data_IF_230321893774
#
_entry.id   IF_230321893774
#
_cell.length_a   1.000
_cell.length_b   1.000
_cell.length_c   1.000
_cell.angle_alpha   90.00
_cell.angle_beta   90.00
_cell.angle_gamma   90.00
#
_symmetry.space_group_name_H-M   'P 1'
#
loop_
_entity.id
_entity.type
_entity.pdbx_description
1 polymer ?
#
# COMPACT_ATOMS: atom_id res chain seq x y z
N UNK A 1 -12.33 4.69 -64.57
CA UNK A 1 -12.63 4.98 -63.37
C UNK A 1 -12.08 3.80 -62.47
N UNK A 2 -11.27 4.21 -61.49
CA UNK A 2 -10.48 3.29 -60.65
C UNK A 2 -10.88 4.14 -59.46
N UNK A 3 -11.80 3.48 -57.85
CA UNK A 3 -11.69 4.29 -57.04
C UNK A 3 -10.43 3.94 -56.37
N UNK A 4 -10.03 4.75 -55.94
CA UNK A 4 -8.93 5.31 -55.08
C UNK A 4 -9.04 4.79 -53.77
N UNK A 5 -9.67 3.34 -52.83
CA UNK A 5 -9.12 3.51 -51.14
C UNK A 5 -8.59 4.03 -50.47
N UNK A 6 -8.79 4.88 -49.50
CA UNK A 6 -7.93 5.76 -49.25
C UNK A 6 -7.60 4.68 -47.66
N UNK A 7 -6.40 4.15 -47.97
CA UNK A 7 -5.70 3.26 -46.72
C UNK A 7 -5.88 4.28 -45.06
N UNK A 8 -6.73 4.60 -44.45
CA UNK A 8 -6.94 5.37 -42.89
C UNK A 8 -6.63 4.05 -42.40
N UNK A 9 -5.87 3.08 -42.75
CA UNK A 9 -4.86 2.18 -41.74
C UNK A 9 -3.66 2.31 -40.79
N UNK A 10 -4.35 3.41 -39.65
CA UNK A 10 -4.08 4.17 -38.91
C UNK A 10 -3.25 2.20 -38.04
N UNK A 11 -2.02 2.22 -38.42
CA UNK A 11 -1.19 0.79 -37.92
C UNK A 11 -0.90 1.30 -36.76
N UNK A 12 -1.56 0.28 -35.34
CA UNK A 12 -1.37 0.69 -33.78
C UNK A 12 0.06 1.35 -33.71
N UNK A 13 0.53 2.18 -33.04
CA UNK A 13 1.58 2.98 -32.64
C UNK A 13 2.25 1.78 -31.65
N UNK A 14 2.68 0.35 -32.08
CA UNK A 14 4.04 -0.06 -31.51
C UNK A 14 4.80 0.71 -30.57
N UNK A 15 4.64 1.13 -29.54
CA UNK A 15 5.83 1.34 -28.99
C UNK A 15 7.15 0.53 -27.98
N UNK A 16 8.39 0.63 -29.01
CA UNK A 16 9.40 -0.33 -28.29
C UNK A 16 9.41 0.44 -26.85
N UNK A 17 9.98 -0.11 -26.05
CA UNK A 17 10.35 -0.03 -24.58
C UNK A 17 11.34 1.31 -24.78
N UNK A 18 12.45 0.74 -25.59
CA UNK A 18 13.32 2.39 -25.72
C UNK A 18 12.91 3.58 -26.22
N UNK A 19 11.36 3.58 -27.09
CA UNK A 19 10.93 4.87 -26.96
C UNK A 19 9.93 5.05 -26.05
N UNK A 20 9.46 4.43 -25.28
CA UNK A 20 8.84 4.82 -23.69
C UNK A 20 9.83 5.43 -23.12
N UNK A 21 10.63 5.10 -22.78
CA UNK A 21 11.98 5.22 -21.76
C UNK A 21 12.38 6.69 -22.28
N UNK A 22 12.91 7.10 -23.96
CA UNK A 22 13.04 7.89 -24.44
C UNK A 22 11.82 9.30 -23.87
N UNK A 23 10.77 8.84 -23.89
CA UNK A 23 9.70 10.05 -24.04
C UNK A 23 9.75 10.49 -22.72
N UNK A 24 9.90 9.21 -21.39
CA UNK A 24 10.22 10.05 -19.88
C UNK A 24 11.33 10.55 -19.91
N UNK A 25 12.33 10.36 -20.61
CA UNK A 25 14.05 10.68 -20.28
C UNK A 25 13.48 12.43 -20.56
N UNK A 26 13.12 12.60 -21.95
CA UNK A 26 12.79 14.05 -22.38
C UNK A 26 11.98 14.90 -21.81
N UNK A 27 11.01 13.98 -21.35
CA UNK A 27 10.03 15.16 -20.35
C UNK A 27 10.66 15.48 -19.37
N UNK A 28 11.22 14.62 -18.32
CA UNK A 28 12.28 14.82 -17.40
C UNK A 28 13.15 15.82 -17.60
N UNK A 29 13.96 15.80 -18.94
CA UNK A 29 15.05 16.88 -19.33
C UNK A 29 14.66 17.74 -19.20
N UNK A 30 13.43 18.14 -19.95
CA UNK A 30 12.58 19.44 -20.43
C UNK A 30 11.95 19.94 -19.50
N UNK A 31 11.57 19.58 -18.08
CA UNK A 31 10.68 19.90 -17.12
C UNK A 31 9.61 19.92 -17.51
N UNK A 32 8.77 18.71 -18.42
CA UNK A 32 7.18 18.94 -18.78
C UNK A 32 6.95 17.82 -18.05
N UNK A 33 6.97 17.26 -17.38
CA UNK A 33 6.45 16.04 -16.36
C UNK A 33 5.12 16.25 -16.28
N UNK A 34 4.12 17.98 -15.75
CA UNK A 34 3.07 18.12 -15.54
C UNK A 34 2.28 19.04 -16.88
N UNK A 35 3.24 18.71 -17.52
CA UNK A 35 2.50 19.23 -18.60
C UNK A 35 1.13 19.02 -19.70
N UNK A 36 0.70 19.48 -20.03
CA UNK A 36 -0.33 19.37 -20.42
C UNK A 36 -0.52 19.31 -21.86
N UNK A 37 -0.73 18.38 -22.89
CA UNK A 37 -0.62 18.90 -24.40
C UNK A 37 -1.54 20.37 -25.07
N UNK A 38 -1.04 21.19 -24.86
CA UNK A 38 -1.37 22.33 -25.38
C UNK A 38 -1.76 22.25 -26.82
N UNK A 39 -1.93 21.29 -27.42
CA UNK A 39 -2.01 21.04 -28.78
C UNK A 39 -4.08 20.43 -28.82
N UNK A 40 -3.99 19.71 -27.87
CA UNK A 40 -5.73 18.79 -27.36
C UNK A 40 -6.42 19.83 -27.37
N UNK A 41 -5.92 20.89 -26.46
CA UNK A 41 -6.61 22.23 -26.16
C UNK A 41 -7.06 22.98 -27.05
N UNK A 42 -6.66 23.21 -28.17
CA UNK A 42 -7.75 24.10 -29.53
C UNK A 42 -8.71 23.00 -29.88
N UNK A 43 -8.98 21.51 -29.90
CA UNK A 43 -9.59 21.05 -30.70
C UNK A 43 -10.92 20.86 -29.94
N UNK A 44 -11.21 21.85 -28.69
CA UNK A 44 -12.15 22.42 -27.61
C UNK A 44 -13.31 23.88 -27.67
N UNK A 45 -12.44 24.64 -28.43
CA UNK A 45 -13.00 26.13 -28.55
C UNK A 45 -14.32 26.68 -29.48
N UNK A 46 -14.99 25.40 -29.90
CA UNK A 46 -16.01 25.21 -30.58
C UNK A 46 -17.24 25.19 -29.62
N UNK A 47 -17.17 24.72 -28.26
CA UNK A 47 -18.04 24.48 -27.48
C UNK A 47 -18.47 25.66 -26.29
N UNK A 48 -19.01 27.07 -26.51
CA UNK A 48 -19.65 28.26 -26.16
C UNK A 48 -20.54 27.62 -24.82
N UNK A 49 -19.24 27.52 -23.51
CA UNK A 49 -20.29 27.35 -22.12
C UNK A 49 -19.26 27.26 -21.51
N UNK A 50 -19.70 29.19 -20.99
CA UNK A 50 -19.59 29.53 -19.64
C UNK A 50 -19.32 28.94 -18.25
N UNK A 51 -17.79 29.27 -17.72
CA UNK A 51 -17.12 29.18 -16.11
C UNK A 51 -17.09 27.76 -15.80
N UNK A 52 -16.60 26.63 -16.30
CA UNK A 52 -16.12 25.91 -15.29
C UNK A 52 -14.38 25.27 -15.83
N UNK A 53 -13.54 25.86 -16.92
CA UNK A 53 -12.63 25.81 -17.40
C UNK A 53 -11.35 25.26 -16.45
N UNK A 54 -11.05 25.69 -15.70
CA UNK A 54 -10.06 25.37 -14.67
C UNK A 54 -9.99 24.06 -14.31
N UNK A 55 -11.39 23.30 -13.74
CA UNK A 55 -11.14 21.91 -13.54
C UNK A 55 -11.24 21.14 -14.64
N UNK A 56 -11.84 20.84 -15.54
CA UNK A 56 -11.44 19.99 -16.52
C UNK A 56 -10.35 19.71 -16.95
N UNK A 57 -9.39 20.55 -17.14
CA UNK A 57 -7.64 20.78 -17.52
C UNK A 57 -6.77 19.73 -16.51
N UNK A 58 -7.68 19.36 -15.23
CA UNK A 58 -7.22 18.39 -14.16
C UNK A 58 -7.78 17.13 -14.47
N UNK A 59 -9.00 16.74 -15.32
CA UNK A 59 -9.13 15.44 -15.42
C UNK A 59 -8.78 14.63 -16.79
N UNK A 60 -8.01 15.61 -17.65
CA UNK A 60 -6.93 14.96 -18.62
C UNK A 60 -5.47 14.65 -17.91
N UNK A 61 -5.37 13.40 -18.86
CA UNK A 61 -4.03 12.38 -18.59
C UNK A 61 -3.26 13.38 -19.49
N UNK A 62 -2.01 13.65 -18.70
CA UNK A 62 -0.75 14.22 -19.61
C UNK A 62 -0.12 13.31 -20.64
N UNK A 63 0.76 13.87 -21.32
CA UNK A 63 1.62 12.74 -22.02
C UNK A 63 2.41 11.77 -21.35
N UNK A 64 2.70 12.57 -20.53
CA UNK A 64 3.54 11.56 -19.38
C UNK A 64 2.92 10.58 -18.26
N UNK A 65 1.81 10.64 -18.05
CA UNK A 65 0.80 9.71 -17.32
C UNK A 65 -0.07 8.76 -18.66
N UNK A 66 -0.36 9.68 -19.75
CA UNK A 66 -0.31 8.30 -20.89
C UNK A 66 0.71 7.44 -20.76
N UNK A 67 2.10 7.93 -20.97
CA UNK A 67 3.05 6.62 -21.42
C UNK A 67 3.69 6.34 -19.82
N UNK A 68 3.01 6.70 -18.00
CA UNK A 68 3.06 5.91 -17.02
C UNK A 68 2.44 4.70 -16.93
N UNK A 69 0.77 4.96 -17.79
CA UNK A 69 -0.15 4.11 -17.43
C UNK A 69 0.35 2.57 -18.63
N UNK A 70 1.37 2.54 -19.90
CA UNK A 70 1.61 2.01 -20.43
C UNK A 70 2.92 0.95 -20.18
N UNK A 71 4.01 2.08 -19.42
CA UNK A 71 4.76 0.78 -18.27
C UNK A 71 3.78 0.23 -17.09
N UNK A 72 3.07 0.73 -16.48
CA UNK A 72 2.40 0.00 -15.62
C UNK A 72 1.97 -1.30 -16.09
N UNK A 73 0.94 -1.08 -17.22
CA UNK A 73 0.53 -2.56 -18.20
C UNK A 73 1.90 -3.09 -18.16
N UNK A 74 2.73 -2.65 -18.66
CA UNK A 74 3.89 -3.83 -19.25
C UNK A 74 4.28 -4.15 -18.09
N UNK A 75 4.93 -2.99 -16.93
CA UNK A 75 5.67 -4.03 -15.58
C UNK A 75 4.92 -5.04 -15.45
N UNK A 76 3.20 -5.50 -15.23
CA UNK A 76 2.66 -6.22 -14.89
C UNK A 76 3.37 -7.78 -15.29
N UNK A 77 4.54 -7.86 -16.74
CA UNK A 77 4.77 -8.81 -16.93
C UNK A 77 6.15 -8.66 -16.43
N UNK A 78 6.62 -9.97 -15.93
CA UNK A 78 8.14 -10.88 -16.19
C UNK A 78 9.50 -10.28 -16.79
N UNK A 79 9.03 -10.56 -18.08
CA UNK A 79 10.03 -10.20 -19.08
C UNK A 79 10.14 -8.50 -19.33
N UNK A 80 9.24 -7.64 -18.99
CA UNK A 80 8.90 -6.18 -19.01
C UNK A 80 9.82 -5.62 -17.87
N UNK A 81 9.48 -6.49 -16.93
CA UNK A 81 9.53 -6.26 -15.78
C UNK A 81 11.36 -5.91 -15.55
N UNK A 82 11.70 -6.93 -16.19
CA UNK A 82 13.29 -7.41 -16.11
C UNK A 82 14.00 -6.38 -17.22
N UNK A 83 13.48 -6.07 -18.20
CA UNK A 83 14.07 -5.13 -19.21
C UNK A 83 14.09 -3.81 -18.49
N UNK A 84 12.71 -3.06 -17.87
CA UNK A 84 13.20 -2.14 -17.43
C UNK A 84 13.54 -1.84 -16.08
N UNK A 85 13.78 -2.79 -15.42
CA UNK A 85 14.32 -3.07 -14.29
C UNK A 85 15.96 -2.89 -14.17
N UNK A 86 16.13 -3.79 -14.98
CA UNK A 86 17.92 -4.54 -15.89
C UNK A 86 18.66 -3.51 -16.35
N UNK A 87 17.87 -2.85 -17.97
CA UNK A 87 18.58 -2.21 -18.43
C UNK A 87 18.39 -0.87 -18.69
N UNK A 88 17.09 -0.41 -17.97
CA UNK A 88 16.51 0.91 -18.09
C UNK A 88 16.62 1.79 -16.47
N UNK A 89 16.81 0.72 -15.33
CA UNK A 89 16.64 1.21 -14.17
C UNK A 89 15.40 1.96 -14.15
N UNK A 90 14.45 1.58 -14.30
CA UNK A 90 12.94 2.13 -14.30
C UNK A 90 12.89 2.54 -12.73
N UNK A 91 12.96 2.38 -11.69
CA UNK A 91 12.74 2.45 -10.78
C UNK A 91 13.55 4.05 -9.85
N UNK A 92 14.59 4.17 -10.37
CA UNK A 92 15.04 5.24 -10.22
C UNK A 92 14.63 6.29 -10.94
N UNK A 93 14.29 5.99 -12.31
CA UNK A 93 13.18 6.79 -13.56
C UNK A 93 11.79 7.15 -12.39
N UNK A 94 11.32 6.43 -11.88
CA UNK A 94 10.26 6.50 -11.22
C UNK A 94 10.49 7.54 -10.01
N UNK A 95 11.60 7.17 -9.27
CA UNK A 95 11.87 8.15 -7.87
C UNK A 95 12.07 9.79 -8.62
N UNK A 96 12.61 9.92 -9.24
CA UNK A 96 12.68 11.05 -10.21
C UNK A 96 11.54 12.15 -10.61
N UNK A 97 10.87 11.29 -11.22
CA UNK A 97 9.60 11.39 -11.29
C UNK A 97 8.50 11.84 -10.01
N UNK A 98 8.38 11.25 -8.88
CA UNK A 98 7.96 11.42 -8.14
C UNK A 98 7.99 12.66 -7.12
N UNK A 99 9.90 12.80 -7.60
CA UNK A 99 10.10 13.98 -6.59
C UNK A 99 10.39 15.27 -7.38
N UNK A 100 9.60 15.58 -8.70
CA UNK A 100 9.54 16.38 -8.80
C UNK A 100 7.70 16.80 -9.96
N UNK A 101 7.31 15.83 -9.40
CA UNK A 101 5.71 15.89 -10.13
C UNK A 101 4.80 16.61 -9.23
N UNK A 102 3.98 17.68 -9.59
CA UNK A 102 2.64 18.04 -8.04
C UNK A 102 1.66 17.42 -8.47
N UNK A 103 1.19 16.51 -9.44
CA UNK A 103 0.10 15.75 -9.71
C UNK A 103 0.27 14.40 -9.01
N UNK A 104 -1.13 13.85 -8.87
CA UNK A 104 -1.42 13.23 -7.42
C UNK A 104 -1.19 11.83 -8.48
N UNK A 105 -1.95 12.11 -9.30
CA UNK A 105 -2.15 11.01 -10.55
C UNK A 105 -0.80 10.82 -11.15
N UNK A 106 0.09 11.28 -12.01
CA UNK A 106 1.53 11.24 -11.96
C UNK A 106 2.21 10.36 -11.01
N UNK A 107 2.09 10.63 -9.77
CA UNK A 107 2.79 9.70 -8.38
C UNK A 107 2.01 8.54 -8.64
N UNK A 108 0.95 8.65 -8.14
CA UNK A 108 -0.26 7.33 -8.19
C UNK A 108 0.57 6.36 -8.99
N UNK A 109 0.69 6.28 -10.40
CA UNK A 109 0.99 5.69 -12.00
C UNK A 109 2.34 5.44 -11.38
N UNK A 110 3.47 6.21 -10.85
CA UNK A 110 4.65 6.15 -10.41
C UNK A 110 4.78 4.91 -9.29
N UNK A 111 4.09 5.23 -8.32
CA UNK A 111 4.04 3.95 -7.17
C UNK A 111 3.09 2.78 -7.69
N UNK A 112 2.38 2.46 -8.69
CA UNK A 112 2.01 1.98 -9.46
C UNK A 112 3.08 0.71 -10.50
N UNK A 113 3.75 1.44 -10.79
CA UNK A 113 4.82 0.61 -11.82
C UNK A 113 5.78 0.15 -10.47
N UNK A 114 6.16 0.98 -9.82
CA UNK A 114 7.02 0.60 -8.39
C UNK A 114 6.32 -0.76 -7.42
N UNK A 115 4.84 -0.81 -7.41
CA UNK A 115 4.51 -2.10 -7.05
C UNK A 115 4.38 -3.35 -7.96
N UNK A 116 3.84 -3.05 -8.91
CA UNK A 116 4.33 -4.24 -10.37
C UNK A 116 5.68 -4.85 -10.26
N UNK A 117 6.71 -4.09 -10.10
CA UNK A 117 8.11 -4.48 -9.62
C UNK A 117 8.56 -5.32 -8.38
N UNK A 118 7.48 -5.10 -7.16
CA UNK A 118 7.94 -5.40 -5.92
C UNK A 118 6.90 -6.89 -6.17
N UNK A 119 5.83 -6.96 -7.04
CA UNK A 119 5.56 -8.10 -6.80
C UNK A 119 6.57 -9.31 -7.41
N UNK A 120 8.23 -9.28 -7.93
CA UNK A 120 8.69 -10.14 -8.48
C UNK A 120 9.93 -9.54 -7.35
N UNK A 121 10.27 -10.90 -6.34
CA UNK A 121 11.11 -11.29 -5.24
C UNK A 121 12.31 -11.03 -5.35
N UNK A 122 13.22 -10.95 -6.75
CA UNK A 122 14.18 -10.49 -6.99
C UNK A 122 14.44 -8.68 -7.14
N UNK A 123 13.49 -8.32 -7.33
CA UNK A 123 13.35 -7.06 -7.94
C UNK A 123 12.92 -6.12 -6.40
N UNK A 124 11.97 -7.23 -5.96
CA UNK A 124 11.59 -6.31 -4.24
C UNK A 124 13.29 -6.44 -3.27
N UNK A 125 14.01 -7.36 -3.72
CA UNK A 125 14.78 -7.14 -2.98
C UNK A 125 15.97 -5.93 -3.37
N UNK A 126 15.82 -5.61 -4.54
CA UNK A 126 16.41 -4.39 -5.15
C UNK A 126 15.71 -3.22 -4.56
N UNK A 127 14.68 -3.35 -4.76
CA UNK A 127 13.73 -1.62 -4.29
C UNK A 127 13.61 -1.60 -3.23
N UNK A 128 13.43 -2.52 -1.87
CA UNK A 128 13.39 -2.34 -0.40
C UNK A 128 14.92 -2.16 0.25
N UNK A 129 16.17 -2.38 -0.58
CA UNK A 129 17.29 -2.07 -0.23
C UNK A 129 17.42 -0.57 -1.15
N UNK A 130 16.45 0.09 -1.71
CA UNK A 130 17.36 1.09 -1.86
C UNK A 130 17.18 2.29 -1.06
N UNK A 131 17.86 3.36 -0.67
CA UNK A 131 17.61 4.13 0.71
C UNK A 131 16.97 5.25 0.06
N UNK A 132 16.86 5.96 -1.40
CA UNK A 132 16.47 6.75 -1.38
C UNK A 132 15.02 6.43 -1.71
N UNK A 133 14.76 5.57 -2.45
CA UNK A 133 13.43 4.65 -1.93
C UNK A 133 12.82 4.54 -1.43
N UNK A 134 12.95 4.07 -0.29
CA UNK A 134 12.82 4.50 1.34
C UNK A 134 12.57 5.63 1.93
N UNK A 135 13.49 6.34 1.13
CA UNK A 135 13.47 8.03 2.05
C UNK A 135 12.03 8.16 1.05
N UNK A 136 11.80 7.83 0.29
CA UNK A 136 10.26 8.16 -0.69
C UNK A 136 9.27 8.24 0.02
N UNK A 137 9.36 6.21 0.38
CA UNK A 137 8.20 5.90 0.89
C UNK A 137 7.80 6.96 2.25
N UNK A 138 8.94 7.42 3.06
CA UNK A 138 8.54 8.08 4.54
C UNK A 138 8.15 9.10 4.04
N UNK A 139 8.59 10.27 3.14
CA UNK A 139 8.14 11.03 2.81
C UNK A 139 6.55 11.44 2.48
N UNK A 140 6.19 10.25 1.80
CA UNK A 140 4.90 10.51 1.32
C UNK A 140 3.93 9.71 2.64
N UNK A 141 4.46 8.89 3.21
CA UNK A 141 4.05 8.20 4.28
C UNK A 141 3.83 9.28 5.56
N UNK A 142 4.20 10.05 5.43
CA UNK A 142 4.16 11.66 6.33
C UNK A 142 3.30 12.35 6.24
N UNK A 143 2.60 12.22 4.93
CA UNK A 143 1.88 13.23 4.46
C UNK A 143 0.33 12.49 4.62
N UNK A 144 -0.60 12.72 4.93
CA UNK A 144 -1.75 12.57 5.94
C UNK A 144 -3.01 12.73 4.66
N UNK A 145 -2.49 13.14 3.52
CA UNK A 145 -3.43 13.66 2.82
C UNK A 145 -3.04 12.90 1.55
N UNK A 146 -1.74 11.87 1.27
CA UNK A 146 -1.43 11.46 0.40
C UNK A 146 -1.43 9.64 0.79
N UNK A 147 -2.06 8.69 0.22
CA UNK A 147 -2.36 7.14 0.36
C UNK A 147 -2.12 5.89 -0.27
N UNK A 148 -1.26 7.07 -1.35
CA UNK A 148 -1.06 6.19 -2.94
C UNK A 148 0.34 5.53 -2.74
N UNK A 149 0.76 5.44 -1.10
CA UNK A 149 1.93 4.37 -0.96
C UNK A 149 1.53 3.37 -0.84
N UNK A 150 0.35 3.13 -0.16
CA UNK A 150 0.14 1.85 -0.08
C UNK A 150 -0.51 0.60 -0.77
N UNK A 151 -0.10 0.99 -2.38
CA UNK A 151 0.14 0.32 -3.43
C UNK A 151 1.01 -0.50 -3.64
N UNK A 152 2.37 0.04 -2.73
CA UNK A 152 3.25 -0.75 -2.25
C UNK A 152 3.80 -1.94 -1.42
N UNK A 153 2.72 -1.37 -0.27
CA UNK A 153 2.49 -2.19 1.00
C UNK A 153 1.42 -3.31 0.26
N UNK A 154 0.62 -3.16 -0.85
CA UNK A 154 -0.32 -4.34 -1.37
C UNK A 154 0.49 -5.27 -2.09
N UNK A 155 1.97 -4.79 -2.56
CA UNK A 155 2.48 -5.33 -3.72
C UNK A 155 4.08 -6.27 -2.67
N UNK A 156 3.76 -6.07 -1.47
CA UNK A 156 4.97 -6.60 -0.27
C UNK A 156 4.58 -8.31 -0.26
N UNK A 157 5.84 -8.67 -0.27
CA UNK A 157 5.42 -10.68 -0.09
C UNK A 157 6.02 -10.67 1.34
N UNK A 158 6.52 -11.68 1.79
CA UNK A 158 6.68 -12.44 2.82
C UNK A 158 8.30 -12.09 3.00
N UNK A 159 8.78 -12.13 2.32
CA UNK A 159 10.67 -11.41 2.14
C UNK A 159 10.93 -10.35 2.53
N UNK A 160 9.76 -9.41 2.10
CA UNK A 160 9.91 -7.36 2.57
C UNK A 160 9.48 -7.45 3.76
N UNK A 161 8.59 -8.29 4.46
CA UNK A 161 7.59 -8.27 5.71
C UNK A 161 8.76 -7.08 6.58
N UNK A 162 9.78 -7.88 7.22
CA UNK A 162 10.86 -7.74 8.42
C UNK A 162 11.25 -6.65 7.77
N UNK A 163 11.96 -5.60 6.48
CA UNK A 163 12.42 -5.17 6.34
C UNK A 163 11.41 -3.83 6.43
N UNK A 164 10.40 -3.79 5.90
CA UNK A 164 8.92 -2.88 6.18
C UNK A 164 8.98 -2.93 7.45
N UNK A 165 8.82 -3.93 8.24
CA UNK A 165 8.64 -3.68 9.61
C UNK A 165 9.56 -2.90 10.59
N UNK A 166 10.82 -3.14 10.14
CA UNK A 166 12.17 -2.23 10.75
C UNK A 166 11.89 -0.77 10.14
N UNK A 167 11.59 -0.59 8.71
CA UNK A 167 11.72 0.42 8.44
C UNK A 167 10.17 1.56 9.09
N UNK A 168 9.01 0.88 9.38
CA UNK A 168 7.98 1.61 9.51
C UNK A 168 8.34 2.35 10.82
N UNK A 169 8.91 1.68 11.81
CA UNK A 169 9.18 1.05 13.15
C UNK A 169 10.15 2.76 13.47
N UNK A 170 11.43 2.15 13.10
CA UNK A 170 12.51 3.16 12.81
C UNK A 170 12.20 4.66 12.30
N UNK A 171 11.56 5.03 11.73
CA UNK A 171 11.04 6.41 10.89
C UNK A 171 9.73 6.52 11.86
N UNK A 172 9.08 5.98 12.50
CA UNK A 172 7.85 6.57 13.82
C UNK A 172 6.60 6.82 12.30
N UNK A 173 6.72 5.63 12.02
CA UNK A 173 5.17 5.46 10.90
C UNK A 173 4.37 4.42 11.30
N UNK A 174 4.57 3.91 12.10
CA UNK A 174 3.42 2.62 12.88
C UNK A 174 2.20 3.66 13.03
N UNK A 175 2.12 4.83 13.92
CA UNK A 175 0.72 5.66 13.91
C UNK A 175 0.23 6.03 12.53
N UNK A 176 0.79 6.09 11.39
CA UNK A 176 0.25 6.16 9.86
C UNK A 176 -0.15 4.68 9.59
N UNK A 177 0.80 3.74 9.71
CA UNK A 177 0.14 2.35 8.90
C UNK A 177 -0.85 2.12 9.88
N UNK A 178 -0.96 2.21 10.64
CA UNK A 178 -2.24 1.83 11.84
C UNK A 178 -3.47 2.46 11.25
N UNK A 179 -3.32 3.94 10.99
CA UNK A 179 -4.79 4.30 10.46
C UNK A 179 -4.78 3.91 8.96
N UNK A 180 -3.84 3.55 7.96
CA UNK A 180 -4.43 2.71 6.74
C UNK A 180 -5.19 1.26 7.15
N UNK A 181 -4.77 0.30 8.36
CA UNK A 181 -4.52 -0.67 8.54
C UNK A 181 -6.76 -0.36 9.29
N UNK A 182 -6.85 0.26 10.09
CA UNK A 182 -7.97 0.44 10.22
C UNK A 182 -9.37 1.13 9.41
N UNK A 183 -8.59 1.97 8.48
CA UNK A 183 -9.75 2.56 7.18
C UNK A 183 -9.50 1.29 5.68
N UNK A 184 -8.79 0.66 5.81
CA UNK A 184 -8.81 0.11 4.47
C UNK A 184 -9.88 -0.80 3.96
N UNK A 185 -10.65 -0.79 2.94
CA UNK A 185 -11.19 -1.55 2.69
C UNK A 185 -10.86 -2.86 1.85
N UNK A 186 -9.95 -2.33 1.58
CA UNK A 186 -8.86 -3.65 0.44
C UNK A 186 -8.41 -4.69 1.74
N UNK A 187 -8.77 -6.42 1.53
CA UNK A 187 -8.89 -7.37 2.53
C UNK A 187 -7.26 -7.46 2.51
N UNK A 188 -6.74 -7.48 0.81
CA UNK A 188 -5.24 -7.98 0.53
C UNK A 188 -4.25 -7.18 1.14
N UNK A 189 -4.79 -5.64 1.44
CA UNK A 189 -4.07 -4.99 2.21
C UNK A 189 -3.90 -4.97 3.50
N UNK A 190 -5.23 -5.39 4.06
CA UNK A 190 -5.50 -5.00 5.24
C UNK A 190 -4.41 -6.63 6.40
N UNK A 191 -4.91 -7.73 5.15
CA UNK A 191 -3.66 -8.91 5.15
C UNK A 191 -2.36 -8.40 5.64
N UNK A 192 -1.52 -7.79 4.45
CA UNK A 192 -0.47 -7.57 4.39
C UNK A 192 0.01 -6.57 5.50
N UNK A 193 -0.68 -6.20 6.16
CA UNK A 193 -0.44 -5.45 6.75
C UNK A 193 -0.69 -6.04 8.48
N UNK A 194 -1.83 -6.86 8.51
CA UNK A 194 -1.21 -8.27 9.35
C UNK A 194 -0.06 -8.51 9.70
N UNK A 195 0.59 -8.99 8.62
CA UNK A 195 1.83 -9.90 8.56
C UNK A 195 2.88 -8.73 8.76
N UNK A 196 2.58 -7.40 8.59
CA UNK A 196 3.87 -6.72 9.06
C UNK A 196 4.21 -6.56 9.83
N UNK A 197 2.95 -6.04 10.79
CA UNK A 197 2.78 -5.55 11.91
C UNK A 197 3.25 -7.07 12.99
N UNK A 198 3.09 -7.94 12.61
CA UNK A 198 3.04 -9.28 13.77
C UNK A 198 4.66 -9.36 13.57
N UNK A 199 5.55 -8.82 12.61
CA UNK A 199 7.09 -8.81 13.21
C UNK A 199 7.42 -7.48 14.42
N UNK A 200 6.55 -6.65 14.91
CA UNK A 200 7.17 -4.76 15.60
C UNK A 200 7.50 -6.03 16.86
N UNK A 201 6.36 -6.98 17.58
CA UNK A 201 7.43 -7.39 19.04
C UNK A 201 8.53 -8.23 18.77
N UNK A 202 8.92 -8.76 17.83
CA UNK A 202 9.73 -9.76 17.76
C UNK A 202 11.29 -9.11 17.11
N UNK A 203 11.14 -7.55 17.28
CA UNK A 203 12.07 -6.62 16.95
C UNK A 203 12.84 -6.37 18.05
N UNK A 204 14.95 -6.24 17.42
CA UNK A 204 15.65 -6.16 18.49
C UNK A 204 15.72 -4.75 18.84
N UNK A 205 15.02 -3.90 19.84
CA UNK A 205 15.31 -2.70 19.84
C UNK A 205 16.18 -2.17 21.10
N UNK A 206 16.51 -1.27 20.87
CA UNK A 206 17.11 -0.83 22.32
C UNK A 206 16.19 -0.23 23.40
N UNK A 207 16.66 0.13 24.80
CA UNK A 207 15.73 0.25 25.72
C UNK A 207 15.30 1.24 25.60
N UNK A 208 15.63 2.67 25.18
CA UNK A 208 14.82 3.54 25.16
C UNK A 208 14.14 3.82 24.54
N UNK A 209 13.48 2.55 23.62
CA UNK A 209 12.70 2.74 22.49
C UNK A 209 11.31 1.99 23.36
N UNK A 210 11.19 1.14 24.18
CA UNK A 210 10.34 0.33 24.89
C UNK A 210 9.33 0.98 25.24
N UNK A 211 8.77 1.89 25.02
CA UNK A 211 7.80 3.00 25.83
C UNK A 211 7.08 3.21 24.75
N UNK A 212 7.78 3.65 23.24
CA UNK A 212 7.51 3.92 22.18
C UNK A 212 6.65 2.65 21.18
N UNK A 213 7.36 1.18 21.81
CA UNK A 213 7.01 0.05 21.15
C UNK A 213 6.00 -0.32 21.94
N UNK A 214 5.82 -0.17 23.10
CA UNK A 214 4.75 -0.66 23.99
C UNK A 214 3.62 0.45 23.50
N UNK A 215 3.27 1.58 23.28
CA UNK A 215 2.74 2.61 22.89
C UNK A 215 2.08 1.94 20.90
N UNK A 216 2.80 1.83 20.12
CA UNK A 216 2.44 1.37 18.73
C UNK A 216 2.52 0.10 19.15
N UNK A 217 2.40 -1.10 19.79
CA UNK A 217 1.57 -2.49 20.26
C UNK A 217 0.51 -1.80 20.43
N UNK A 218 0.40 -0.85 21.41
CA UNK A 218 -1.73 -0.79 21.78
C UNK A 218 -2.22 -0.07 20.86
N UNK A 219 -1.85 0.87 19.96
CA UNK A 219 -1.95 1.36 18.80
C UNK A 219 -3.10 1.02 17.81
N UNK A 220 -1.82 -0.68 17.53
CA UNK A 220 -2.01 -1.75 16.41
C UNK A 220 -2.90 -2.35 16.89
N UNK A 221 -3.00 -2.79 18.28
CA UNK A 221 -4.10 -3.76 18.84
C UNK A 221 -5.73 -2.92 18.38
N UNK A 222 -5.50 -1.59 18.93
CA UNK A 222 -6.77 -0.92 18.66
C UNK A 222 -7.46 -0.48 17.41
N UNK A 223 -6.49 -0.35 16.33
CA UNK A 223 -6.59 -0.10 14.92
C UNK A 223 -7.02 -1.58 14.50
N UNK A 224 -6.61 -2.48 14.63
CA UNK A 224 -7.28 -3.83 14.17
C UNK A 224 -8.14 -4.16 14.81
N UNK A 225 -9.07 -4.24 16.20
CA UNK A 225 -10.40 -3.94 16.44
C UNK A 225 -11.36 -3.11 15.73
N UNK A 226 -10.81 -1.83 15.52
CA UNK A 226 -11.50 -0.58 14.77
C UNK A 226 -11.92 -1.39 13.18
N UNK A 227 -11.01 -1.97 12.87
CA UNK A 227 -11.10 -2.57 11.56
C UNK A 227 -11.85 -3.76 11.37
N UNK A 228 -12.18 -4.78 12.55
CA UNK A 228 -13.11 -5.88 12.91
C UNK A 228 -14.37 -5.59 12.74
N UNK A 229 -14.44 -4.12 13.38
CA UNK A 229 -16.02 -3.83 13.21
C UNK A 229 -16.56 -3.90 12.13
N UNK A 230 -15.93 -3.11 11.30
CA UNK A 230 -16.64 -2.89 9.80
C UNK A 230 -16.59 -4.85 8.60
N UNK A 231 -15.96 -5.29 9.01
CA UNK A 231 -15.71 -6.81 8.30
C UNK A 231 -17.22 -7.20 8.38
N UNK A 232 -17.37 -7.07 6.85
CA UNK A 232 -18.64 -7.92 6.74
C UNK A 232 -18.67 -9.57 7.13
N UNK A 233 -18.16 -10.18 5.78
CA UNK A 233 -17.46 -11.67 5.85
C UNK A 233 -16.16 -11.82 6.09
N UNK A 234 -15.33 -12.72 6.24
CA UNK A 234 -14.29 -13.14 6.46
C UNK A 234 -14.04 -14.27 5.81
N UNK A 235 -12.58 -14.33 5.18
CA UNK A 235 -11.90 -15.53 4.39
C UNK A 235 -11.28 -16.47 5.99
N UNK A 236 -10.96 -17.70 5.67
CA UNK A 236 -10.21 -18.53 6.72
C UNK A 236 -8.64 -17.70 6.83
N UNK A 237 -8.11 -17.33 5.74
CA UNK A 237 -6.88 -16.83 5.58
C UNK A 237 -6.60 -15.62 6.54
N UNK A 238 -7.78 -14.51 6.27
CA UNK A 238 -7.64 -13.32 6.94
C UNK A 238 -7.85 -13.31 7.81
N UNK A 239 -8.88 -14.36 8.40
CA UNK A 239 -9.27 -14.90 10.26
C UNK A 239 -7.66 -15.17 10.80
N UNK A 240 -7.26 -16.19 10.15
CA UNK A 240 -6.25 -16.53 11.31
C UNK A 240 -4.62 -15.69 11.32
N UNK A 241 -5.16 -14.62 10.14
CA UNK A 241 -3.76 -13.61 10.39
C UNK A 241 -4.14 -12.37 11.96
N UNK A 242 -5.55 -12.00 11.31
CA UNK A 242 -5.83 -11.46 12.44
C UNK A 242 -5.81 -11.88 14.10
N UNK A 243 -6.05 -13.28 14.47
CA UNK A 243 -6.15 -13.77 15.19
C UNK A 243 -4.96 -14.38 15.93
N UNK A 244 -4.03 -14.74 14.70
CA UNK A 244 -2.09 -14.73 15.16
C UNK A 244 -1.91 -13.23 15.38
N UNK A 245 -2.06 -12.19 15.09
CA UNK A 245 -1.22 -10.99 15.37
C UNK A 245 -2.05 -10.62 16.42
N UNK A 246 -3.14 -10.76 16.70
CA UNK A 246 -3.78 -10.56 17.93
C UNK A 246 -3.45 -11.38 19.17
N UNK A 247 -3.38 -12.66 19.32
CA UNK A 247 -2.50 -13.62 20.12
C UNK A 247 -0.39 -12.95 20.44
N UNK A 248 0.11 -12.59 19.24
CA UNK A 248 1.47 -12.45 19.27
C UNK A 248 1.09 -11.16 20.39
N UNK A 249 0.47 -9.69 20.18
CA UNK A 249 0.47 -8.47 20.79
C UNK A 249 0.10 -8.82 22.32
N UNK A 250 -0.98 -9.69 22.71
CA UNK A 250 -1.35 -10.51 23.94
C UNK A 250 -0.13 -10.78 24.30
N UNK A 251 0.62 -11.31 23.73
CA UNK A 251 1.77 -12.36 24.73
C UNK A 251 2.81 -11.31 24.88
N UNK A 252 2.83 -10.21 24.40
CA UNK A 252 3.88 -9.18 24.92
C UNK A 252 3.85 -8.55 26.51
N UNK A 253 2.45 -8.87 26.93
CA UNK A 253 1.47 -8.46 27.84
C UNK A 253 1.73 -7.00 27.94
N UNK A 254 1.82 -6.10 26.84
CA UNK A 254 1.80 -4.70 26.61
C UNK A 254 0.50 -3.57 26.67
N UNK A 255 -0.70 -5.01 26.57
CA UNK A 255 -1.94 -4.26 26.27
C UNK A 255 -2.25 -3.92 27.35
N UNK A 256 -3.00 -2.48 28.01
CA UNK A 256 -3.44 -2.73 29.30
C UNK A 256 -5.22 -3.38 29.40
N UNK A 257 -5.16 -3.97 30.81
CA UNK A 257 -6.64 -4.12 30.97
C UNK A 257 -7.65 -3.33 29.81
N UNK A 258 -7.58 -2.09 30.53
CA UNK A 258 -8.81 -0.97 30.15
C UNK A 258 -8.50 -1.09 28.85
N UNK A 259 -7.45 -1.60 27.99
CA UNK A 259 -7.75 -1.50 26.35
C UNK A 259 -8.42 -2.94 25.84
N UNK A 260 -8.56 -3.73 26.91
CA UNK A 260 -9.14 -5.27 26.54
C UNK A 260 -10.79 -4.90 26.67
N UNK A 261 -10.83 -4.36 27.77
CA UNK A 261 -12.39 -4.38 27.81
C UNK A 261 -13.35 -3.06 26.90
N UNK A 262 -12.30 -2.03 26.77
CA UNK A 262 -12.50 -1.38 25.16
C UNK A 262 -12.58 -2.12 24.33
N UNK A 263 -12.05 -2.60 23.92
CA UNK A 263 -12.62 -3.25 22.53
C UNK A 263 -12.98 -4.65 22.48
N UNK A 264 -13.86 -5.38 23.67
CA UNK A 264 -14.18 -6.46 23.98
C UNK A 264 -15.80 -7.05 23.05
N UNK A 265 -16.40 -5.98 22.93
CA UNK A 265 -17.25 -6.09 21.36
C UNK A 265 -16.59 -6.82 20.36
N UNK A 266 -15.49 -5.96 19.89
CA UNK A 266 -14.77 -6.40 18.20
C UNK A 266 -13.96 -7.72 18.76
N UNK A 267 -13.26 -8.00 19.84
CA UNK A 267 -12.74 -9.34 20.11
C UNK A 267 -13.93 -10.11 19.93
N UNK A 268 -15.43 -10.38 20.51
CA UNK A 268 -16.14 -11.07 20.65
C UNK A 268 -16.90 -11.59 19.24
N UNK A 269 -16.59 -10.14 18.71
CA UNK A 269 -17.48 -10.24 17.06
C UNK A 269 -16.39 -10.93 15.83
N UNK A 270 -15.33 -10.72 15.78
CA UNK A 270 -14.14 -11.69 15.33
C UNK A 270 -14.89 -13.17 15.38
N UNK A 271 -14.53 -13.82 17.07
CA UNK A 271 -15.13 -14.86 17.33
C UNK A 271 -16.64 -15.89 16.64
N UNK A 272 -17.50 -14.72 16.36
CA UNK A 272 -18.39 -15.30 15.73
C UNK A 272 -18.28 -14.96 14.05
N UNK A 273 -17.27 -14.21 13.60
CA UNK A 273 -17.27 -14.08 12.06
C UNK A 273 -16.38 -15.75 11.61
N UNK A 274 -15.39 -16.15 12.42
CA UNK A 274 -15.05 -17.13 12.37
C UNK A 274 -15.29 -18.68 12.63
N UNK A 275 -16.30 -19.12 11.84
CA UNK A 275 -17.07 -20.20 12.25
C UNK A 275 -16.82 -20.78 10.91
N UNK A 276 -15.72 -21.53 10.99
CA UNK A 276 -15.38 -22.85 10.37
C UNK A 276 -15.66 -23.92 10.86
N UNK A 277 -16.28 -24.60 10.18
CA UNK A 277 -16.97 -26.17 10.53
C UNK A 277 -15.72 -27.45 9.75
N UNK A 278 -15.42 -27.62 11.14
CA UNK A 278 -14.05 -28.91 10.85
C UNK A 278 -12.59 -27.99 11.29
N UNK A 279 -11.91 -27.50 12.31
CA UNK A 279 -10.75 -27.42 12.35
C UNK A 279 -10.00 -27.08 13.66
N UNK A 280 -9.37 -28.19 14.68
CA UNK A 280 -8.61 -27.92 14.98
C UNK A 280 -7.45 -27.01 15.99
N UNK A 281 -6.88 -26.77 15.09
CA UNK A 281 -5.87 -25.54 15.40
C UNK A 281 -6.19 -24.17 15.45
N UNK A 282 -7.66 -23.75 14.77
CA UNK A 282 -8.62 -22.50 14.94
C UNK A 282 -9.06 -22.63 16.60
N UNK A 283 -9.58 -23.68 16.95
CA UNK A 283 -10.15 -23.97 18.19
C UNK A 283 -9.50 -23.65 19.41
N UNK A 284 -7.44 -24.10 19.22
CA UNK A 284 -6.66 -23.89 19.81
C UNK A 284 -6.37 -22.29 20.36
N UNK A 285 -6.36 -21.20 18.99
CA UNK A 285 -5.86 -20.37 18.71
C UNK A 285 -7.01 -19.09 19.41
N UNK A 286 -8.53 -20.07 19.42
CA UNK A 286 -9.88 -19.20 19.78
C UNK A 286 -9.80 -19.47 21.06
N UNK A 287 -9.36 -20.61 21.92
CA UNK A 287 -9.16 -20.59 23.41
C UNK A 287 -8.14 -20.14 24.11
N UNK A 288 -6.90 -19.94 23.14
CA UNK A 288 -6.16 -19.03 24.07
C UNK A 288 -6.44 -17.69 24.26
N UNK A 289 -6.95 -17.19 22.93
CA UNK A 289 -7.68 -15.96 22.61
C UNK A 289 -8.68 -15.66 24.11
N UNK A 290 -9.67 -16.95 24.52
CA UNK A 290 -10.71 -16.78 24.95
C UNK A 290 -10.15 -16.98 26.48
N UNK A 291 -9.55 -17.76 26.75
CA UNK A 291 -8.46 -17.56 28.26
C UNK A 291 -8.09 -16.48 28.77
N UNK A 292 -7.25 -15.66 27.44
CA UNK A 292 -6.50 -15.01 28.24
C UNK A 292 -7.64 -13.49 28.52
N UNK A 293 -8.71 -13.24 27.64
CA UNK A 293 -9.42 -12.43 27.71
C UNK A 293 -10.30 -12.72 29.17
N UNK A 294 -10.93 -13.99 29.91
CA UNK A 294 -11.05 -14.07 30.84
C UNK A 294 -11.03 -14.10 32.16
N UNK A 295 -9.12 -14.53 31.90
CA UNK A 295 -8.06 -14.03 32.98
C UNK A 295 -7.44 -12.89 33.52
N UNK A 296 -8.46 -12.13 32.16
CA UNK A 296 -7.88 -10.61 32.36
C UNK A 296 -9.09 -10.05 33.33
N UNK A 297 -10.30 -10.34 33.53
CA UNK A 297 -11.26 -10.09 34.22
C UNK A 297 -11.58 -10.43 35.20
N UNK A 298 -10.97 -11.68 35.79
CA UNK A 298 -10.70 -12.22 37.31
C UNK A 298 -9.74 -11.07 37.78
N UNK A 299 -9.07 -10.86 37.47
CA UNK A 299 -7.98 -9.84 38.05
C UNK A 299 -8.86 -8.59 38.56
N UNK A 300 -9.86 -8.36 38.08
CA UNK A 300 -10.73 -7.41 38.82
C UNK A 300 -11.56 -7.65 40.35
N UNK A 301 -11.80 -9.29 40.13
CA UNK A 301 -12.33 -9.40 41.18
C UNK A 301 -11.79 -9.68 42.82
N UNK A 302 -10.65 -9.64 42.26
CA UNK A 302 -9.56 -9.97 43.68
C UNK A 302 -9.36 -8.75 44.25
N UNK A 303 -9.55 -7.40 43.78
CA UNK A 303 -8.75 -5.91 44.30
C UNK A 303 -9.93 -5.24 44.74
N UNK A 304 -11.52 -5.75 45.09
CA UNK A 304 -12.59 -5.29 45.36
C UNK A 304 -13.06 -5.97 46.92
#
# INVERSE_FOLDING_TARGET
MSSKIEDNDERPKVYSVAGIILNILTAINENRIDAINENEAIINEDDDNDNDIDNDKYLEDTPVEKTLCVIWDLTGLEEYANIFMNECQIHRIMLKIITLTSRERTQELSLGVLANLACFPDKAIILFSDKDLLNVIKIILKDENNDDVRVLFEASNSEQELILSEFLFNNNLIPRFNYFLKNTLNDDLFFISLEILKLLPCMGIPENYFELMTLNIVESFNSICERINTIKDIDRKLFIAIITLINTLLKTGSIPQDTLESNHESLYRLQNLGYFEDNDEIFDLIEVFNNKIELSKEKNRIVL
#
